data_IF_252552387235
#
_entry.id   IF_252552387235
#
_cell.length_a   1.000
_cell.length_b   1.000
_cell.length_c   1.000
_cell.angle_alpha   90.00
_cell.angle_beta   90.00
_cell.angle_gamma   90.00
#
_symmetry.space_group_name_H-M   'P 1'
#
loop_
_entity.id
_entity.type
_entity.pdbx_description
1 polymer ?
#
# COMPACT_ATOMS: atom_id res chain seq x y z
N UNK A 1 -10.60 -2.07 22.22
CA UNK A 1 -10.92 -2.27 20.65
C UNK A 1 -10.04 -3.64 20.21
N UNK A 2 -10.43 -4.26 19.95
CA UNK A 2 -9.62 -5.86 19.41
C UNK A 2 -8.66 -5.02 18.13
N UNK A 3 -7.67 -5.55 17.88
CA UNK A 3 -6.94 -5.34 16.79
C UNK A 3 -7.26 -6.42 15.84
N UNK A 4 -7.23 -5.85 14.54
CA UNK A 4 -7.53 -6.96 13.53
C UNK A 4 -6.75 -6.99 12.81
N UNK A 5 -6.00 -7.76 12.60
CA UNK A 5 -4.91 -8.38 11.81
C UNK A 5 -5.75 -9.05 10.50
N UNK A 6 -5.55 -8.64 9.53
CA UNK A 6 -5.92 -9.61 8.46
C UNK A 6 -5.13 -11.24 8.55
N UNK A 7 -6.00 -12.26 8.39
CA UNK A 7 -5.48 -13.09 8.62
C UNK A 7 -4.15 -14.01 7.63
N UNK A 8 -4.15 -13.43 6.27
CA UNK A 8 -2.70 -14.03 5.75
C UNK A 8 -1.65 -12.98 6.32
N UNK A 9 -2.05 -11.50 6.73
CA UNK A 9 -0.71 -10.67 7.45
C UNK A 9 -0.50 -11.26 8.64
N UNK A 10 -1.48 -11.69 9.53
CA UNK A 10 -0.75 -12.46 10.57
C UNK A 10 -0.02 -13.76 10.41
N UNK A 11 -0.75 -14.59 9.68
CA UNK A 11 0.50 -15.65 9.15
C UNK A 11 1.43 -15.27 8.40
N UNK A 12 1.86 -13.61 8.22
CA UNK A 12 3.45 -13.72 7.54
C UNK A 12 4.24 -12.82 8.64
N UNK A 13 3.46 -12.39 9.54
CA UNK A 13 3.58 -11.71 11.23
C UNK A 13 4.47 -13.30 11.80
N UNK A 14 3.90 -14.09 11.92
CA UNK A 14 4.35 -15.74 12.23
C UNK A 14 5.35 -16.44 11.87
N UNK A 15 5.33 -16.48 10.10
CA UNK A 15 6.45 -16.34 9.92
C UNK A 15 7.91 -15.42 9.62
N UNK A 16 7.51 -14.66 10.17
CA UNK A 16 8.71 -13.71 10.69
C UNK A 16 8.95 -13.89 11.71
N UNK A 17 8.32 -13.76 12.42
CA UNK A 17 9.00 -14.68 14.30
C UNK A 17 9.75 -15.63 13.98
N UNK A 18 8.99 -16.76 13.75
CA UNK A 18 9.62 -17.74 13.35
C UNK A 18 11.44 -17.98 12.52
N UNK A 19 11.31 -16.95 11.40
CA UNK A 19 12.89 -16.26 11.13
C UNK A 19 13.14 -16.10 12.52
N UNK A 20 13.03 -15.15 12.97
CA UNK A 20 13.48 -14.55 14.12
C UNK A 20 14.06 -15.67 15.12
N UNK A 21 13.03 -16.63 15.29
CA UNK A 21 13.85 -17.74 16.39
C UNK A 21 14.87 -18.67 16.12
N UNK A 22 14.97 -18.60 14.50
CA UNK A 22 16.14 -19.37 14.00
C UNK A 22 17.29 -18.97 14.72
N UNK A 23 18.24 -20.39 15.14
CA UNK A 23 19.53 -20.49 15.92
C UNK A 23 20.32 -19.73 15.21
N UNK A 24 20.25 -19.64 13.91
CA UNK A 24 21.37 -18.85 12.68
C UNK A 24 20.63 -17.16 12.57
N UNK A 25 22.03 -16.37 12.95
CA UNK A 25 21.38 -15.09 13.54
C UNK A 25 21.21 -13.98 12.08
N UNK A 26 21.88 -15.16 11.13
CA UNK A 26 22.21 -14.16 9.46
C UNK A 26 21.11 -14.35 8.39
N UNK A 27 20.28 -15.24 8.84
CA UNK A 27 18.62 -15.23 8.30
C UNK A 27 17.73 -14.47 9.07
N UNK A 28 18.11 -13.89 10.27
CA UNK A 28 17.24 -13.30 11.35
C UNK A 28 17.01 -11.80 10.44
N UNK A 29 15.57 -11.33 10.17
CA UNK A 29 15.42 -10.58 9.34
C UNK A 29 15.11 -9.68 10.34
N UNK A 30 15.30 -8.00 10.03
CA UNK A 30 14.80 -6.75 10.68
C UNK A 30 14.27 -5.78 9.44
N UNK A 31 13.42 -4.90 10.07
CA UNK A 31 12.42 -3.69 9.48
C UNK A 31 12.86 -2.78 9.71
N UNK A 32 13.81 -1.76 8.80
CA UNK A 32 13.83 -0.29 8.53
C UNK A 32 12.27 0.25 8.34
N UNK A 33 12.27 1.00 8.97
CA UNK A 33 11.15 2.44 8.33
C UNK A 33 11.96 3.49 8.23
N UNK A 34 12.04 4.58 7.12
CA UNK A 34 12.43 5.88 6.67
C UNK A 34 11.62 6.44 6.70
N UNK A 35 10.95 7.94 7.50
CA UNK A 35 10.45 9.22 7.00
C UNK A 35 11.01 10.21 7.28
N UNK A 36 11.32 10.45 5.78
CA UNK A 36 11.33 12.00 5.65
C UNK A 36 10.61 13.05 5.66
N UNK A 37 10.62 14.18 6.43
CA UNK A 37 9.55 15.07 5.61
C UNK A 37 8.07 14.97 6.15
N UNK A 38 8.06 13.59 6.23
CA UNK A 38 6.63 13.48 6.48
C UNK A 38 5.62 13.29 5.21
N UNK A 39 6.63 13.20 4.31
CA UNK A 39 6.07 13.17 3.02
C UNK A 39 7.03 12.16 2.06
N UNK A 40 7.83 11.21 2.30
CA UNK A 40 8.64 10.12 2.01
C UNK A 40 8.52 9.17 3.20
N UNK A 41 7.82 7.98 2.81
CA UNK A 41 8.16 6.71 3.48
C UNK A 41 8.62 5.24 2.54
N UNK A 42 10.20 5.04 3.31
CA UNK A 42 10.82 3.88 3.01
C UNK A 42 10.57 2.51 4.01
N UNK A 43 10.25 1.83 3.44
CA UNK A 43 9.79 0.63 4.14
C UNK A 43 11.03 -0.82 3.96
N UNK A 44 12.19 -1.26 4.13
CA UNK A 44 13.06 -1.83 3.86
C UNK A 44 12.44 -3.14 4.71
N UNK A 45 12.67 -4.38 4.17
CA UNK A 45 13.63 -5.83 5.01
C UNK A 45 14.51 -6.06 4.61
N UNK A 46 15.45 -6.40 5.80
CA UNK A 46 17.12 -6.86 5.77
C UNK A 46 16.97 -8.01 6.50
N UNK A 47 18.43 -8.85 6.00
CA UNK A 47 19.09 -9.50 6.92
C UNK A 47 19.32 -8.85 8.14
N UNK A 48 19.26 -8.97 9.40
CA UNK A 48 19.99 -8.01 10.30
C UNK A 48 21.43 -8.56 10.40
N UNK A 49 21.95 -9.00 10.35
CA UNK A 49 23.51 -9.10 10.16
C UNK A 49 24.66 -8.91 8.80
N UNK A 50 23.79 -9.39 7.47
CA UNK A 50 23.93 -9.30 6.47
C UNK A 50 23.85 -7.53 6.04
N UNK A 51 22.67 -6.84 6.34
CA UNK A 51 22.60 -5.78 5.37
C UNK A 51 21.63 -5.80 4.39
N UNK A 52 21.55 -7.21 4.20
CA UNK A 52 21.18 -8.04 2.63
C UNK A 52 19.65 -7.52 2.23
N UNK A 53 19.55 -6.92 1.35
CA UNK A 53 17.77 -6.48 0.93
C UNK A 53 17.14 -7.37 0.60
N UNK A 54 15.86 -7.54 0.93
CA UNK A 54 14.98 -8.76 1.07
C UNK A 54 14.32 -8.21 0.17
N UNK A 55 13.50 -6.84 0.57
CA UNK A 55 12.61 -6.42 0.42
C UNK A 55 12.46 -4.64 0.89
N UNK A 56 11.80 -3.74 -0.13
CA UNK A 56 11.35 -2.90 -0.16
C UNK A 56 9.75 -2.15 -0.82
N UNK A 57 9.79 -1.18 -0.30
CA UNK A 57 8.56 -0.19 -0.95
C UNK A 57 9.10 1.18 -0.31
N UNK A 58 8.77 2.20 -1.18
CA UNK A 58 9.28 3.12 -1.54
C UNK A 58 7.98 3.82 -1.56
N UNK A 59 7.16 4.70 -0.82
CA UNK A 59 6.20 5.90 -1.77
C UNK A 59 6.72 7.20 -1.12
N UNK A 60 5.90 8.08 -1.91
CA UNK A 60 5.73 9.88 -1.42
C UNK A 60 4.25 10.28 -2.00
N UNK A 61 4.12 11.24 -0.73
CA UNK A 61 2.96 11.74 -0.71
C UNK A 61 2.82 12.87 -1.89
N UNK A 62 1.43 12.76 -2.00
CA UNK A 62 0.49 13.74 -3.10
C UNK A 62 0.73 15.15 -1.98
N UNK A 63 0.65 16.25 -2.64
CA UNK A 63 -0.23 17.25 -1.49
C UNK A 63 -1.07 18.31 -2.14
N UNK A 64 -2.27 18.75 -1.80
CA UNK A 64 -3.46 18.75 -2.72
C UNK A 64 -4.01 18.34 -3.22
N UNK A 65 -3.52 17.35 -3.84
CA UNK A 65 -4.22 16.24 -4.81
C UNK A 65 -3.90 14.73 -4.40
N UNK A 66 -5.03 13.91 -5.11
CA UNK A 66 -5.41 12.61 -4.78
C UNK A 66 -5.44 12.12 -3.28
N UNK A 67 -6.34 13.27 -2.91
CA UNK A 67 -6.90 12.78 -1.16
C UNK A 67 -5.14 13.06 -0.12
N UNK A 68 -4.33 13.74 -1.04
CA UNK A 68 -2.85 13.26 -0.28
C UNK A 68 -2.52 11.88 0.35
N UNK A 69 -2.85 11.42 -0.56
CA UNK A 69 -2.45 9.62 -0.49
C UNK A 69 -0.59 9.67 -0.69
N UNK A 70 0.02 8.62 -0.19
CA UNK A 70 1.11 8.26 -0.97
C UNK A 70 0.67 6.94 -1.90
N UNK A 71 1.92 7.40 -2.96
CA UNK A 71 2.09 6.47 -4.00
C UNK A 71 2.96 5.96 -4.01
N UNK A 72 2.92 4.84 -3.96
CA UNK A 72 4.24 3.33 -4.74
C UNK A 72 4.92 3.76 -5.22
N UNK A 73 6.28 4.20 -5.33
CA UNK A 73 6.99 4.49 -6.59
C UNK A 73 7.92 3.41 -6.78
N UNK A 74 8.61 2.86 -5.54
CA UNK A 74 9.02 1.31 -6.14
C UNK A 74 8.42 0.22 -5.16
N UNK A 75 8.55 -0.80 -5.63
CA UNK A 75 8.28 -1.94 -4.99
C UNK A 75 9.49 -3.29 -5.37
N UNK A 76 9.68 -4.01 -4.55
CA UNK A 76 10.70 -5.08 -4.59
C UNK A 76 10.71 -6.08 -3.54
N UNK A 77 10.18 -7.31 -4.07
CA UNK A 77 10.82 -8.35 -2.98
C UNK A 77 11.23 -9.65 -3.40
N UNK A 78 12.22 -10.37 -2.54
CA UNK A 78 12.91 -11.52 -3.25
C UNK A 78 12.59 -12.61 -2.45
N UNK A 79 11.99 -13.33 -3.06
CA UNK A 79 11.24 -14.52 -2.76
C UNK A 79 10.58 -15.04 -1.34
N UNK A 80 10.27 -14.37 -0.24
CA UNK A 80 10.20 -14.64 0.95
C UNK A 80 8.90 -14.54 1.14
N UNK A 81 8.33 -14.12 0.40
CA UNK A 81 6.80 -14.05 0.56
C UNK A 81 6.10 -13.24 1.45
N UNK A 82 6.52 -12.11 1.66
CA UNK A 82 6.62 -10.95 2.63
C UNK A 82 6.60 -10.16 2.20
N UNK A 83 5.98 -9.56 0.61
CA UNK A 83 5.89 -8.53 0.16
C UNK A 83 4.27 -7.96 0.20
N UNK A 84 3.28 -8.85 0.87
CA UNK A 84 2.24 -8.59 1.63
C UNK A 84 2.46 -7.33 3.01
N UNK A 85 3.23 -8.21 3.73
CA UNK A 85 3.14 -7.92 5.08
C UNK A 85 3.96 -6.56 4.71
N UNK A 86 5.25 -6.30 3.82
CA UNK A 86 5.68 -4.98 3.83
C UNK A 86 4.64 -3.43 3.04
N UNK A 87 3.74 -3.88 2.17
CA UNK A 87 2.83 -3.10 2.00
C UNK A 87 1.67 -2.55 3.27
N UNK A 88 1.44 -3.79 3.76
CA UNK A 88 0.72 -3.49 5.47
C UNK A 88 1.37 -2.25 5.71
N UNK A 89 2.61 -2.99 6.41
CA UNK A 89 3.57 -2.20 6.73
C UNK A 89 3.62 -0.54 6.58
N UNK A 90 3.44 -0.27 5.65
CA UNK A 90 3.68 0.81 4.39
C UNK A 90 2.67 1.37 4.79
N UNK A 91 1.22 1.07 4.64
CA UNK A 91 -0.20 1.41 4.96
C UNK A 91 -0.13 2.13 6.01
N UNK A 92 -0.16 1.22 6.85
CA UNK A 92 0.18 1.96 8.30
C UNK A 92 0.86 3.13 8.64
N UNK A 93 1.90 3.19 8.40
CA UNK A 93 2.50 4.46 7.94
C UNK A 93 1.81 5.30 7.31
N UNK A 94 1.42 5.29 6.32
CA UNK A 94 0.71 6.04 5.15
C UNK A 94 -0.59 6.63 5.16
N UNK A 95 -1.42 5.78 6.52
CA UNK A 95 -2.04 6.16 7.18
C UNK A 95 -2.28 6.98 7.99
N UNK A 96 -0.76 7.32 8.67
CA UNK A 96 -0.98 8.30 9.67
C UNK A 96 -0.14 9.38 9.69
N UNK A 97 -0.05 9.76 7.88
CA UNK A 97 1.06 11.17 7.89
C UNK A 97 0.18 11.45 6.34
N UNK A 98 -0.79 11.01 6.03
CA UNK A 98 -1.93 11.27 5.20
C UNK A 98 -3.07 10.38 5.06
N UNK A 99 -3.66 10.62 3.43
CA UNK A 99 -4.80 9.81 3.81
C UNK A 99 -4.99 7.90 3.41
N UNK A 100 -3.42 7.63 3.24
CA UNK A 100 -3.03 6.00 2.90
C UNK A 100 -2.12 5.91 1.54
N UNK A 101 -2.42 4.58 1.45
CA UNK A 101 -1.68 4.07 0.11
C UNK A 101 -2.16 3.74 -1.45
N UNK A 102 -1.77 4.69 -2.08
CA UNK A 102 -2.26 4.00 -3.52
C UNK A 102 -1.06 3.67 -4.20
N UNK A 103 -1.64 2.88 -5.75
CA UNK A 103 -0.58 2.32 -6.44
C UNK A 103 0.15 3.70 -7.49
N UNK A 104 1.24 3.25 -8.35
CA UNK A 104 1.85 4.00 -9.39
C UNK A 104 0.68 4.33 -10.19
N UNK A 105 0.29 5.64 -10.66
CA UNK A 105 -1.04 6.34 -11.49
C UNK A 105 -0.28 6.74 -12.70
N UNK A 106 0.58 6.66 -13.25
CA UNK A 106 1.47 6.63 -14.18
C UNK A 106 1.62 4.60 -15.00
N UNK A 107 2.43 3.84 -13.74
CA UNK A 107 2.35 2.66 -14.70
C UNK A 107 2.69 1.33 -13.52
N UNK A 108 1.79 1.02 -13.62
CA UNK A 108 1.66 -0.31 -12.53
C UNK A 108 1.84 -1.61 -13.84
N UNK A 109 3.01 -2.52 -13.19
CA UNK A 109 2.85 -3.78 -14.52
C UNK A 109 1.33 -4.94 -13.75
N UNK A 110 1.36 -5.90 -14.16
CA UNK A 110 0.56 -6.69 -14.31
C UNK A 110 0.39 -7.61 -12.98
N UNK A 111 1.80 -7.69 -12.47
CA UNK A 111 2.09 -8.33 -11.09
C UNK A 111 1.44 -7.61 -10.21
N UNK A 112 2.06 -6.35 -10.00
CA UNK A 112 2.21 -5.37 -9.28
C UNK A 112 0.10 -5.57 -9.15
N UNK A 113 -0.65 -4.71 -10.07
CA UNK A 113 -2.34 -4.76 -10.55
C UNK A 113 -2.72 -5.76 -9.85
N UNK A 114 -2.29 -7.38 -9.61
CA UNK A 114 -2.57 -8.37 -9.25
C UNK A 114 -2.37 -8.42 -7.48
N UNK A 115 -1.88 -7.52 -6.89
CA UNK A 115 -1.75 -7.13 -5.45
C UNK A 115 -2.63 -6.36 -5.45
N UNK A 116 -2.74 -5.19 -5.71
CA UNK A 116 -4.45 -4.60 -5.66
C UNK A 116 -5.39 -4.94 -5.63
N UNK A 117 -5.59 -5.77 -6.90
CA UNK A 117 -6.84 -6.22 -6.84
C UNK A 117 -7.83 -7.09 -5.95
N UNK A 118 -6.13 -8.15 -5.25
CA UNK A 118 -6.15 -8.76 -4.33
C UNK A 118 -6.99 -7.85 -2.64
N UNK A 119 -6.39 -6.54 -2.66
CA UNK A 119 -6.48 -5.81 -1.92
C UNK A 119 -8.14 -5.30 -1.60
N UNK A 120 -8.43 -4.70 -2.94
CA UNK A 120 -10.09 -4.45 -3.27
C UNK A 120 -11.12 -5.63 -3.38
N UNK A 121 -10.80 -6.44 -4.04
CA UNK A 121 -11.74 -7.63 -4.12
C UNK A 121 -11.90 -9.27 -3.14
N UNK A 122 -10.76 -9.43 -2.86
CA UNK A 122 -10.10 -10.55 -2.05
C UNK A 122 -10.43 -9.67 -0.14
N UNK A 123 -9.57 -8.96 -0.04
CA UNK A 123 -9.79 -8.37 1.26
C UNK A 123 -10.86 -7.06 1.33
N UNK A 124 -11.11 -6.57 0.49
CA UNK A 124 -12.18 -5.15 1.17
C UNK A 124 -13.41 -5.40 0.13
N UNK A 125 -14.10 -7.22 0.91
CA UNK A 125 -15.38 -7.46 0.36
C UNK A 125 -16.20 -6.22 -0.21
N UNK A 126 -16.42 -5.15 -0.95
CA UNK A 126 -17.85 -4.29 -1.27
C UNK A 126 -18.97 -5.06 -1.58
N UNK A 127 -19.90 -4.13 -0.10
CA UNK A 127 -21.40 -4.18 0.05
C UNK A 127 -22.19 -3.69 -1.10
N UNK A 128 -23.75 -4.17 -0.75
CA UNK A 128 -24.17 -3.47 -1.56
C UNK A 128 -24.48 -1.90 -2.24
N UNK A 129 -23.69 -1.02 -0.94
CA UNK A 129 -23.48 -0.01 -0.79
C UNK A 129 -22.39 0.65 -0.70
N UNK A 130 -21.86 0.03 -1.63
CA UNK A 130 -20.22 0.57 -2.37
C UNK A 130 -19.39 0.38 -1.16
N UNK A 131 -19.60 -0.36 0.33
CA UNK A 131 -18.80 -0.05 1.49
C UNK A 131 -17.58 -1.06 1.72
N UNK A 132 -16.47 -1.05 1.69
CA UNK A 132 -15.46 -2.26 2.37
C UNK A 132 -15.87 -2.56 3.47
N UNK A 133 -15.99 -4.40 3.35
CA UNK A 133 -16.06 -4.97 4.73
C UNK A 133 -14.58 -5.60 5.11
N UNK A 134 -14.07 -4.83 5.21
CA UNK A 134 -12.57 -5.07 5.92
C UNK A 134 -12.44 -4.62 7.26
N UNK A 135 -12.23 -5.72 7.86
CA UNK A 135 -11.78 -5.38 9.56
C UNK A 135 -10.83 -4.52 9.73
N UNK A 136 -9.93 -4.76 8.77
CA UNK A 136 -8.52 -3.74 8.88
C UNK A 136 -8.09 -2.59 8.21
N UNK A 137 -8.97 -2.65 6.44
CA UNK A 137 -8.83 -1.60 5.47
C UNK A 137 -9.67 -1.04 5.13
N UNK A 138 -9.88 0.43 5.24
CA UNK A 138 -10.97 1.44 4.79
C UNK A 138 -9.79 1.66 3.20
N UNK A 139 -11.32 1.49 2.52
CA UNK A 139 -10.79 2.21 0.87
C UNK A 139 -11.67 3.67 0.46
N UNK A 140 -10.77 5.20 0.33
CA UNK A 140 -11.53 6.36 -0.43
C UNK A 140 -11.45 5.64 -1.83
N UNK A 141 -12.17 6.46 -2.83
CA UNK A 141 -12.44 6.19 -4.31
C UNK A 141 -11.26 8.10 -4.37
N UNK A 142 -10.96 7.60 -5.37
CA UNK A 142 -9.78 8.68 -6.24
C UNK A 142 -10.62 9.26 -7.21
N UNK A 143 -10.83 10.78 -7.21
CA UNK A 143 -11.09 11.66 -8.62
C UNK A 143 -10.52 11.40 -9.83
N UNK A 144 -10.99 11.03 -11.07
CA UNK A 144 -10.18 11.12 -12.25
C UNK A 144 -10.16 12.38 -13.08
N UNK A 145 -8.60 12.66 -13.62
CA UNK A 145 -8.20 13.60 -14.14
C UNK A 145 -9.11 14.37 -15.66
N UNK A 146 -9.11 13.27 -15.97
CA UNK A 146 -9.37 12.95 -17.55
C UNK A 146 -11.37 13.09 -17.76
N UNK A 147 -11.72 12.55 -16.75
CA UNK A 147 -13.28 12.80 -16.51
C UNK A 147 -13.89 13.05 -15.17
N UNK A 148 -13.57 14.92 -15.09
CA UNK A 148 -13.59 15.06 -13.44
C UNK A 148 -14.64 14.74 -12.98
N UNK A 149 -14.90 14.08 -11.70
CA UNK A 149 -16.62 13.74 -10.92
C UNK A 149 -16.90 14.47 -10.05
N UNK A 150 -16.20 15.82 -9.56
CA UNK A 150 -15.95 16.43 -8.80
C UNK A 150 -15.73 18.00 -9.12
N UNK A 151 -16.52 19.32 -8.67
CA UNK A 151 -16.03 20.29 -9.18
C UNK A 151 -14.59 21.06 -8.96
N UNK A 152 -13.60 20.47 -8.14
CA UNK A 152 -12.46 20.81 -7.68
C UNK A 152 -11.04 19.81 -8.79
N UNK A 153 -11.33 20.63 -9.74
CA UNK A 153 -10.07 19.72 -10.63
C UNK A 153 -9.04 19.73 -10.21
N UNK A 154 -8.37 21.04 -8.84
CA UNK A 154 -7.08 20.32 -8.23
C UNK A 154 -6.86 19.03 -7.35
N UNK A 155 -7.72 18.56 -7.63
CA UNK A 155 -7.76 17.19 -6.43
C UNK A 155 -7.98 16.04 -7.45
N UNK A 156 -8.12 16.09 -8.71
CA UNK A 156 -8.14 15.16 -9.74
C UNK A 156 -7.05 14.19 -9.80
N UNK A 157 -6.95 12.63 -10.02
CA UNK A 157 -5.84 11.80 -10.26
C UNK A 157 -5.41 11.54 -11.27
N UNK A 158 -4.27 11.80 -11.67
CA UNK A 158 -3.49 10.46 -13.15
C UNK A 158 -4.70 9.51 -13.30
N UNK A 159 -5.52 9.35 -14.32
CA UNK A 159 -5.90 7.82 -14.38
C UNK A 159 -5.09 6.63 -15.54
N UNK A 160 -4.06 6.99 -15.81
CA UNK A 160 -3.14 6.48 -17.03
C UNK A 160 -3.14 5.18 -17.06
N UNK A 161 -2.77 4.64 -15.71
CA UNK A 161 -2.31 3.34 -15.67
C UNK A 161 -3.32 2.56 -15.35
N UNK A 162 -5.01 3.29 -14.57
CA UNK A 162 -5.86 2.78 -14.92
C UNK A 162 -6.90 1.92 -16.11
N UNK A 163 -6.14 3.09 -16.89
CA UNK A 163 -7.06 3.16 -18.31
C UNK A 163 -6.14 2.08 -19.02
N UNK A 164 -4.67 1.88 -19.17
CA UNK A 164 -3.74 1.39 -19.56
C UNK A 164 -4.62 -0.66 -19.47
N UNK A 165 -4.62 -0.75 -17.98
CA UNK A 165 -4.84 -2.09 -17.70
C UNK A 165 -6.71 -2.01 -18.18
N UNK A 166 -7.65 -1.64 -18.28
CA UNK A 166 -8.80 -1.91 -18.65
C UNK A 166 -9.02 -1.88 -20.16
N UNK A 167 -8.14 -1.20 -21.01
CA UNK A 167 -7.97 -1.37 -22.48
C UNK A 167 -7.31 -2.62 -23.05
N UNK A 168 -6.63 -3.14 -22.03
CA UNK A 168 -6.22 -4.41 -22.07
C UNK A 168 -6.32 -5.38 -22.90
N UNK A 169 -7.82 -5.45 -22.26
CA UNK A 169 -9.07 -6.70 -22.62
C UNK A 169 -10.16 -6.33 -23.73
N UNK A 170 -9.74 -4.66 -24.16
CA UNK A 170 -10.59 -4.02 -24.86
C UNK A 170 -9.91 -4.54 -26.82
N UNK A 171 -10.74 -4.87 -28.02
CA UNK A 171 -10.67 -4.77 -29.37
C UNK A 171 -9.29 -3.65 -29.19
N UNK A 172 -8.35 -3.36 -29.81
CA UNK A 172 -7.76 -2.06 -30.08
C UNK A 172 -8.35 -0.86 -30.89
N UNK A 173 -9.54 -1.73 -31.53
CA UNK A 173 -10.73 -0.75 -32.94
C UNK A 173 -11.58 0.07 -32.11
N UNK A 174 -12.02 -0.36 -30.70
CA UNK A 174 -13.50 -0.02 -30.21
C UNK A 174 -12.65 1.31 -29.13
N UNK A 175 -12.13 1.53 -28.94
CA UNK A 175 -11.59 2.56 -28.11
C UNK A 175 -11.88 2.67 -26.39
N UNK A 176 -11.90 3.35 -25.53
CA UNK A 176 -12.57 3.48 -24.42
C UNK A 176 -13.60 4.55 -24.24
N UNK A 177 -14.81 3.30 -24.15
CA UNK A 177 -16.43 3.88 -24.23
C UNK A 177 -15.84 4.70 -22.69
N UNK A 178 -16.35 6.10 -22.51
CA UNK A 178 -16.61 6.91 -21.26
C UNK A 178 -17.30 6.55 -20.38
N UNK A 179 -18.62 5.82 -20.59
CA UNK A 179 -19.68 5.36 -19.20
C UNK A 179 -18.98 4.10 -18.51
N UNK A 180 -18.90 3.38 -20.04
CA UNK A 180 -18.37 2.27 -18.96
C UNK A 180 -17.19 1.92 -18.79
N UNK A 181 -16.23 2.74 -18.73
CA UNK A 181 -14.73 3.02 -18.19
C UNK A 181 -15.18 3.91 -16.58
N UNK A 182 -15.91 4.88 -17.06
CA UNK A 182 -16.48 5.39 -15.44
C UNK A 182 -16.72 4.45 -14.47
N UNK A 183 -18.09 3.63 -14.94
CA UNK A 183 -18.93 2.40 -13.96
C UNK A 183 -17.41 1.38 -13.39
N UNK A 184 -16.72 1.00 -14.34
CA UNK A 184 -14.83 0.55 -14.04
C UNK A 184 -14.27 0.92 -12.85
N UNK A 185 -14.08 2.58 -13.17
CA UNK A 185 -13.39 3.11 -12.21
C UNK A 185 -14.30 3.13 -10.90
N UNK A 186 -15.07 3.33 -10.81
CA UNK A 186 -15.42 3.49 -9.52
C UNK A 186 -16.11 2.34 -8.80
N UNK A 187 -16.26 1.10 -9.45
CA UNK A 187 -17.21 0.08 -8.55
C UNK A 187 -15.73 -1.13 -8.92
N UNK A 188 -14.90 -1.08 -9.87
CA UNK A 188 -14.04 -2.14 -9.95
C UNK A 188 -12.26 -2.22 -9.94
N UNK A 189 -12.20 -0.91 -10.81
CA UNK A 189 -10.84 -0.64 -10.77
C UNK A 189 -10.09 -0.35 -9.12
N UNK A 190 -8.71 -1.25 -8.33
CA UNK A 190 -8.27 -1.66 -7.43
C UNK A 190 -6.94 -0.33 -7.36
N UNK A 191 -7.23 0.25 -8.63
CA UNK A 191 -5.65 1.55 -9.01
C UNK A 191 -6.58 2.64 -8.81
N UNK A 192 -8.05 2.92 -8.87
CA UNK A 192 -8.53 4.14 -8.49
C UNK A 192 -8.52 4.21 -7.04
N UNK A 193 -8.28 3.71 -6.29
CA UNK A 193 -8.54 3.46 -4.60
C UNK A 193 -7.40 4.22 -3.96
N UNK A 194 -7.78 4.80 -2.96
CA UNK A 194 -6.69 4.66 -2.11
C UNK A 194 -6.65 3.59 -0.83
N UNK A 195 -5.90 3.02 -0.21
CA UNK A 195 -6.50 1.80 0.70
C UNK A 195 -5.57 2.55 2.24
N UNK A 196 -6.37 2.39 3.29
CA UNK A 196 -5.98 3.23 4.34
C UNK A 196 -6.20 1.73 5.72
N UNK A 197 -5.27 1.65 6.53
CA UNK A 197 -5.16 0.92 7.31
C UNK A 197 -5.86 1.90 8.42
N UNK A 198 -7.21 1.29 9.39
CA UNK A 198 -8.11 1.51 10.36
C UNK A 198 -7.21 1.90 11.99
N UNK A 199 -6.25 0.87 11.85
CA UNK A 199 -5.33 1.50 13.13
C UNK A 199 -3.36 0.21 12.71
N UNK A 200 -2.24 0.50 14.00
CA UNK A 200 -1.26 0.03 13.17
C UNK A 200 -0.70 -1.30 13.95
N UNK A 201 -1.74 -2.03 14.13
CA UNK A 201 -1.77 -3.03 14.40
C UNK A 201 -0.35 -4.06 14.34
N UNK A 202 0.13 -4.11 12.80
CA UNK A 202 1.30 -4.84 12.20
C UNK A 202 2.25 -4.63 12.95
N UNK A 203 2.48 -3.05 12.79
CA UNK A 203 3.75 -2.28 13.64
C UNK A 203 3.91 -2.53 15.02
N UNK A 204 2.67 -2.12 15.71
CA UNK A 204 2.79 -2.78 17.05
C UNK A 204 3.52 -4.36 17.52
N UNK A 205 2.87 -5.13 16.47
CA UNK A 205 3.37 -6.55 16.56
C UNK A 205 4.70 -6.36 16.57
N UNK A 206 5.06 -5.94 15.40
CA UNK A 206 6.82 -6.36 15.52
C UNK A 206 7.49 -5.02 15.39
N UNK A 207 7.09 -4.39 16.73
CA UNK A 207 8.14 -3.43 17.21
C UNK A 207 9.63 -3.66 17.48
N UNK A 208 9.54 -4.81 18.04
CA UNK A 208 10.79 -5.22 18.63
C UNK A 208 11.84 -5.17 17.27
N UNK A 209 11.44 -5.49 16.35
CA UNK A 209 12.38 -5.73 15.11
C UNK A 209 12.02 -4.50 14.31
N UNK A 210 11.59 -3.80 14.08
CA UNK A 210 11.29 -1.82 13.68
C UNK A 210 12.91 -1.31 14.10
N UNK A 211 14.09 -0.45 13.37
CA UNK A 211 14.48 0.30 13.03
C UNK A 211 13.84 1.35 12.56
N UNK A 212 13.78 2.44 13.21
CA UNK A 212 12.88 3.54 13.08
C UNK A 212 14.34 5.05 12.85
N UNK A 213 14.29 5.38 11.58
CA UNK A 213 15.20 6.59 10.96
C UNK A 213 14.18 7.64 10.14
N UNK A 214 15.13 9.07 9.77
CA UNK A 214 14.63 10.11 9.37
C UNK A 214 15.96 10.30 8.70
N UNK A 215 16.00 10.24 7.39
CA UNK A 215 17.15 9.86 6.49
C UNK A 215 18.19 9.18 6.93
N UNK A 216 19.30 9.53 6.64
CA UNK A 216 20.51 8.80 7.62
C UNK A 216 20.31 8.55 9.25
N UNK A 217 19.51 9.37 9.93
CA UNK A 217 19.51 9.23 11.70
C UNK A 217 18.83 7.98 12.44
N UNK A 218 19.45 7.34 13.26
CA UNK A 218 17.86 6.74 14.42
C UNK A 218 17.23 7.67 15.14
N UNK A 219 16.22 6.65 15.13
CA UNK A 219 15.25 8.12 15.88
C UNK A 219 14.07 6.50 16.41
N UNK A 220 13.67 7.48 17.39
CA UNK A 220 12.60 6.62 17.86
C UNK A 220 11.27 6.08 17.39
N UNK A 221 10.69 5.37 17.91
CA UNK A 221 9.28 5.04 17.32
C UNK A 221 8.49 6.16 17.52
N UNK A 222 7.92 6.67 16.24
CA UNK A 222 6.83 7.73 16.86
C UNK A 222 5.05 7.30 17.77
N UNK A 223 5.05 8.33 18.36
CA UNK A 223 3.88 8.30 19.07
C UNK A 223 2.58 7.99 18.93
N UNK A 224 2.12 7.87 18.06
CA UNK A 224 1.02 7.28 17.28
C UNK A 224 0.95 5.69 17.27
N UNK A 225 2.58 5.15 17.92
CA UNK A 225 2.15 3.65 17.95
C UNK A 225 2.00 3.22 19.54
N UNK A 226 1.98 4.03 20.27
CA UNK A 226 1.38 3.56 21.73
C UNK A 226 0.10 2.98 22.01
#
# INVERSE_FOLDING_TARGET
>A
MTESIHPKIQYQIEMFEEINSDADPYEHLEITINIEDGDFIEVKLLNARGGKRRGVIEAVKYVDECLEAFEVIWASERNLGLGPLLYDITMEVASQYGAGLMCDRSQVSDAAFVVWDKYLHMRCKIDRNGKCQSPDIEIMQLDNDKWPQTPQPEDDCRGESSQKHYSADLDPMDGIDKDSYLEYWQNEDPLSKVYIKKDPAVIRRLLPHIKWKTGNLSTTAPGWIK
#
